data_IF_930497966322
#
_entry.id   IF_930497966322
#
_cell.length_a   1.000
_cell.length_b   1.000
_cell.length_c   1.000
_cell.angle_alpha   90.00
_cell.angle_beta   90.00
_cell.angle_gamma   90.00
#
_symmetry.space_group_name_H-M   'P 1'
#
loop_
_entity.id
_entity.type
_entity.pdbx_description
1 polymer ?
#
# COMPACT_ATOMS: atom_id res chain seq x y z
N UNK A 1 -7.75 2.71 3.73
CA UNK A 1 -6.29 3.48 2.70
C UNK A 1 -6.45 3.96 1.81
N UNK A 2 -7.69 3.65 0.72
CA UNK A 2 -7.71 4.52 -0.74
C UNK A 2 -8.75 5.63 -0.85
N UNK A 3 -9.58 5.69 0.42
CA UNK A 3 -10.16 7.01 0.41
C UNK A 3 -10.09 8.33 -0.05
N UNK A 4 -8.28 8.99 -0.02
CA UNK A 4 -8.07 10.01 -0.25
C UNK A 4 -7.41 9.98 -2.01
N UNK A 5 -6.92 8.80 -2.05
CA UNK A 5 -6.51 8.30 -3.34
C UNK A 5 -7.76 8.39 -4.59
N UNK A 6 -9.28 8.50 -4.41
CA UNK A 6 -10.14 8.57 -4.75
C UNK A 6 -11.13 9.69 -4.90
N UNK A 7 -10.51 10.80 -3.97
CA UNK A 7 -11.58 12.20 -3.96
C UNK A 7 -12.53 12.10 -2.73
N UNK A 8 -13.04 10.92 -1.78
CA UNK A 8 -13.35 11.30 -0.77
C UNK A 8 -13.08 11.75 0.22
N UNK A 9 -11.94 12.24 0.41
CA UNK A 9 -11.08 12.84 1.87
C UNK A 9 -10.47 13.34 1.26
N UNK A 10 -9.98 14.71 1.76
CA UNK A 10 -8.78 15.46 1.75
C UNK A 10 -7.62 14.30 2.43
N UNK A 11 -6.30 14.40 2.07
CA UNK A 11 -4.79 13.88 2.76
C UNK A 11 -4.91 14.17 3.98
N UNK A 12 -5.00 15.40 4.69
CA UNK A 12 -4.33 16.35 5.41
C UNK A 12 -5.51 16.50 6.78
N UNK A 13 -7.16 15.47 5.97
CA UNK A 13 -7.71 15.71 7.32
C UNK A 13 -7.84 14.87 7.94
N UNK A 14 -7.89 15.45 9.66
CA UNK A 14 -7.99 14.18 10.49
C UNK A 14 -8.61 13.07 11.12
N UNK A 15 -9.37 12.95 10.17
CA UNK A 15 -10.31 11.61 10.06
C UNK A 15 -9.33 10.62 9.30
N UNK A 16 -8.65 11.10 8.48
CA UNK A 16 -8.19 10.48 7.24
C UNK A 16 -6.80 9.72 7.94
N UNK A 17 -6.13 11.05 8.36
CA UNK A 17 -4.72 10.88 9.30
C UNK A 17 -4.86 9.64 10.61
N UNK A 18 -6.05 9.83 11.25
CA UNK A 18 -6.08 9.12 12.77
C UNK A 18 -6.37 7.79 11.63
N UNK A 19 -7.34 7.37 10.88
CA UNK A 19 -7.72 6.18 10.12
C UNK A 19 -6.32 5.16 9.61
N UNK A 20 -5.49 6.15 8.74
CA UNK A 20 -4.21 5.68 8.34
C UNK A 20 -3.46 5.07 9.30
N UNK A 21 -2.73 6.15 10.48
CA UNK A 21 -2.34 5.82 11.74
C UNK A 21 -2.60 4.50 12.50
N UNK A 22 -3.86 4.01 12.39
CA UNK A 22 -5.08 3.29 13.35
C UNK A 22 -4.86 1.75 12.46
N UNK A 23 -4.70 1.88 11.12
CA UNK A 23 -4.54 1.15 10.14
C UNK A 23 -3.31 0.36 10.54
N UNK A 24 -2.00 1.42 10.65
CA UNK A 24 -0.96 0.80 10.23
C UNK A 24 -0.78 0.16 11.72
N UNK A 25 -1.14 0.81 13.00
CA UNK A 25 -1.16 0.41 14.33
C UNK A 25 -1.68 -1.24 14.09
N UNK A 26 -3.00 -1.36 13.44
CA UNK A 26 -3.62 -2.56 14.01
C UNK A 26 -3.26 -3.80 13.08
N UNK A 27 -2.70 -3.70 11.81
CA UNK A 27 -2.94 -4.26 10.54
C UNK A 27 -1.25 -4.50 10.17
N UNK A 28 -0.29 -3.95 10.48
CA UNK A 28 1.10 -4.07 10.31
C UNK A 28 2.10 -4.90 11.34
N UNK A 29 2.32 -6.03 10.44
CA UNK A 29 3.51 -6.84 11.63
C UNK A 29 4.50 -7.08 10.81
N UNK A 30 5.55 -6.49 10.90
CA UNK A 30 7.21 -6.90 10.32
C UNK A 30 7.24 -6.16 9.28
N UNK A 31 6.70 -4.92 9.19
CA UNK A 31 6.51 -3.73 8.34
C UNK A 31 5.83 -4.40 7.05
N UNK A 32 5.03 -5.22 7.39
CA UNK A 32 3.90 -5.66 6.24
C UNK A 32 2.63 -5.64 6.44
N UNK A 33 1.50 -5.40 5.41
CA UNK A 33 0.16 -5.10 6.16
C UNK A 33 -0.77 -6.71 5.68
N UNK A 34 -1.27 -6.89 6.78
CA UNK A 34 -2.21 -7.45 6.52
C UNK A 34 -3.69 -7.01 6.03
N UNK A 35 -4.43 -8.03 5.40
CA UNK A 35 -5.66 -7.25 4.48
C UNK A 35 -6.65 -6.86 5.55
N UNK A 36 -6.88 -7.66 6.72
CA UNK A 36 -7.75 -8.08 7.74
C UNK A 36 -7.04 -9.24 8.75
N UNK A 37 -7.65 -8.59 10.76
CA UNK A 37 -6.86 -9.52 11.01
C UNK A 37 -8.21 -10.39 11.98
N UNK A 38 -9.49 -10.48 11.40
CA UNK A 38 -10.47 -11.15 11.72
C UNK A 38 -10.65 -12.22 11.07
N UNK A 39 -10.98 -13.53 11.81
CA UNK A 39 -10.98 -15.07 11.61
C UNK A 39 -12.18 -14.83 10.42
N UNK A 40 -11.93 -15.65 9.24
CA UNK A 40 -12.67 -15.72 7.91
C UNK A 40 -12.88 -17.27 7.74
N UNK A 41 -13.42 -17.64 6.17
CA UNK A 41 -14.15 -19.08 6.18
C UNK A 41 -12.88 -19.81 5.87
N UNK A 42 -11.42 -18.96 5.74
CA UNK A 42 -10.00 -19.62 5.43
C UNK A 42 -9.34 -19.53 6.67
N UNK A 43 -9.50 -18.96 8.01
CA UNK A 43 -9.06 -19.57 9.01
C UNK A 43 -8.56 -17.52 9.17
N UNK A 44 -7.46 -17.80 10.76
CA UNK A 44 -6.85 -16.53 10.68
C UNK A 44 -5.55 -15.82 9.19
N UNK A 45 -5.42 -14.78 8.58
CA UNK A 45 -4.68 -14.59 7.66
C UNK A 45 -3.37 -15.12 7.83
N UNK A 46 -2.83 -15.52 7.67
CA UNK A 46 -1.20 -15.77 7.79
C UNK A 46 0.14 -15.09 6.92
N UNK A 47 -0.20 -14.68 6.14
CA UNK A 47 0.18 -13.88 5.29
C UNK A 47 0.07 -12.38 5.05
N UNK A 48 1.09 -11.74 4.53
CA UNK A 48 0.33 -10.33 4.48
C UNK A 48 -0.07 -9.96 2.61
N UNK A 49 -1.00 -9.23 2.71
CA UNK A 49 -1.35 -8.75 1.33
C UNK A 49 -1.00 -7.74 0.40
N UNK A 50 0.14 -8.02 -0.25
CA UNK A 50 1.37 -7.46 -1.01
C UNK A 50 0.64 -5.97 -1.24
N UNK A 51 -0.02 -5.82 -1.86
CA UNK A 51 -1.02 -4.61 -2.34
C UNK A 51 -1.34 -3.66 -0.91
N UNK A 52 -1.76 -4.41 -0.04
CA UNK A 52 -2.43 -3.26 1.15
C UNK A 52 -0.56 -2.94 1.49
N UNK A 53 0.39 -3.18 1.81
CA UNK A 53 1.26 -2.74 2.18
C UNK A 53 2.14 -1.52 0.74
N UNK A 54 1.59 -1.96 0.02
CA UNK A 54 2.46 -0.23 -1.01
C UNK A 54 0.58 0.70 -0.88
N UNK A 55 -0.06 0.17 -0.42
CA UNK A 55 -1.38 1.48 -0.21
C UNK A 55 -1.32 1.99 0.81
N UNK A 56 -0.14 1.15 1.98
CA UNK A 56 0.36 2.23 3.08
C UNK A 56 1.32 2.92 2.87
N UNK A 57 2.04 2.28 2.06
CA UNK A 57 2.97 3.53 1.44
C UNK A 57 3.14 4.86 0.82
N UNK A 58 1.76 4.48 0.01
CA UNK A 58 0.93 5.81 -0.53
C UNK A 58 0.00 6.59 0.50
N UNK A 59 -0.55 5.98 1.58
CA UNK A 59 -1.57 6.68 2.29
C UNK A 59 -0.27 7.18 3.52
N UNK A 60 0.55 7.02 3.61
CA UNK A 60 1.97 7.45 4.46
C UNK A 60 2.53 8.83 4.12
N UNK A 61 3.00 8.74 2.66
CA UNK A 61 3.39 9.53 1.81
C UNK A 61 1.99 10.94 1.61
N UNK A 62 1.19 10.62 1.79
CA UNK A 62 -0.50 11.40 1.34
C UNK A 62 -0.60 12.49 2.88
N UNK A 63 -0.41 11.64 3.96
CA UNK A 63 -0.88 12.28 5.11
C UNK A 63 0.33 13.37 5.70
N UNK A 64 1.75 13.32 4.76
CA UNK A 64 2.85 13.41 5.56
C UNK A 64 3.81 13.14 5.89
N UNK A 65 3.71 11.69 6.52
CA UNK A 65 4.45 11.06 6.65
C UNK A 65 5.70 10.27 5.63
N UNK A 66 6.48 11.24 5.17
CA UNK A 66 7.06 10.83 3.51
C UNK A 66 8.13 10.17 3.86
N UNK A 67 9.41 10.53 5.44
CA UNK A 67 10.46 9.09 5.21
C UNK A 67 9.86 8.06 5.69
N UNK A 68 8.91 8.01 6.58
CA UNK A 68 8.50 6.59 6.70
C UNK A 68 7.82 5.98 5.72
N UNK A 69 6.87 6.35 4.68
CA UNK A 69 6.65 5.52 3.11
C UNK A 69 7.99 5.65 2.30
N UNK A 70 9.03 6.51 2.75
CA UNK A 70 10.04 6.05 1.31
C UNK A 70 10.90 5.03 2.26
N UNK A 71 10.66 4.63 3.34
CA UNK A 71 11.85 3.22 3.88
C UNK A 71 11.32 2.38 4.03
N UNK A 72 9.42 2.27 4.03
CA UNK A 72 8.69 1.39 3.89
C UNK A 72 8.75 0.70 2.06
N UNK A 73 8.96 1.55 1.52
CA UNK A 73 8.94 1.52 -0.24
C UNK A 73 10.17 0.82 -0.25
N UNK A 74 11.46 1.12 0.09
CA UNK A 74 12.54 0.98 -0.25
C UNK A 74 12.80 -0.94 0.63
N UNK A 75 12.03 -0.84 1.47
CA UNK A 75 11.97 -1.92 1.85
C UNK A 75 11.35 -3.11 1.30
N UNK A 76 10.41 -2.97 0.56
CA UNK A 76 9.18 -3.37 0.02
C UNK A 76 10.06 -4.07 -1.52
N UNK A 77 11.03 -2.86 -2.08
CA UNK A 77 11.58 -2.91 -3.02
C UNK A 77 12.52 -4.48 -2.92
N UNK A 78 12.97 -4.40 -1.56
CA UNK A 78 14.14 -5.50 -1.44
C UNK A 78 13.53 -6.83 -1.34
N UNK A 79 12.24 -7.00 -1.37
CA UNK A 79 11.39 -8.38 -1.60
C UNK A 79 10.63 -8.62 -2.89
N UNK A 80 11.50 -8.21 -3.85
CA UNK A 80 10.73 -8.50 -5.08
C UNK A 80 12.19 -9.53 -5.90
N UNK A 81 11.52 -10.50 -6.79
CA UNK A 81 12.39 -11.41 -6.69
C UNK A 81 13.58 -11.43 -7.99
N UNK A 82 14.49 -11.63 -8.18
CA UNK A 82 15.57 -11.25 -9.14
C UNK A 82 15.06 -10.61 -10.27
N UNK A 83 13.81 -10.83 -11.13
CA UNK A 83 13.04 -10.39 -12.54
C UNK A 83 12.63 -9.00 -11.60
N UNK A 84 12.57 -8.52 -10.36
CA UNK A 84 11.58 -7.25 -10.26
C UNK A 84 9.91 -7.54 -9.96
N UNK A 85 9.72 -8.62 -9.75
CA UNK A 85 7.86 -9.30 -9.76
C UNK A 85 7.68 -9.49 -8.38
N UNK A 86 6.39 -9.08 -8.04
CA UNK A 86 6.06 -9.38 -6.84
C UNK A 86 4.77 -10.45 -6.75
N UNK A 87 4.38 -11.74 -6.26
CA UNK A 87 3.42 -12.34 -5.94
C UNK A 87 1.90 -11.29 -4.97
N UNK A 88 0.68 -11.87 -5.12
CA UNK A 88 -0.47 -11.55 -4.10
C UNK A 88 0.11 -11.34 -2.94
N UNK A 89 0.73 -12.13 -2.47
CA UNK A 89 1.04 -12.26 -0.51
C UNK A 89 2.73 -12.67 -0.54
N UNK A 90 3.08 -12.13 0.61
CA UNK A 90 4.20 -12.34 1.18
C UNK A 90 4.03 -12.59 2.69
N UNK A 91 4.84 -13.42 2.80
CA UNK A 91 5.03 -14.51 4.00
C UNK A 91 5.60 -13.30 5.10
N UNK A 92 4.93 -13.11 6.85
CA UNK A 92 5.35 -12.22 7.38
C UNK A 92 6.77 -12.45 8.07
N UNK A 93 7.29 -13.51 7.75
CA UNK A 93 8.19 -14.12 8.56
C UNK A 93 9.74 -14.30 7.81
N UNK A 94 9.59 -15.01 6.25
CA UNK A 94 10.62 -15.22 5.47
C UNK A 94 10.77 -14.53 4.34
N UNK A 95 9.77 -13.84 4.12
CA UNK A 95 9.31 -12.85 2.76
C UNK A 95 9.04 -13.48 1.66
N UNK A 96 9.09 -14.94 1.64
CA UNK A 96 8.78 -15.86 0.19
C UNK A 96 7.37 -15.14 -0.54
N UNK A 97 7.57 -15.59 -1.63
CA UNK A 97 6.23 -15.11 -2.54
C UNK A 97 4.88 -15.54 -2.38
N UNK A 98 4.01 -15.84 -2.23
CA UNK A 98 2.39 -16.81 -1.95
C UNK A 98 1.46 -16.48 -2.91
N UNK A 99 0.67 -17.40 -2.71
CA UNK A 99 -0.62 -17.14 -4.03
C UNK A 99 -0.22 -16.83 -5.38
N UNK A 100 -0.84 -16.00 -5.72
CA UNK A 100 -0.67 -15.84 -7.19
C UNK A 100 0.56 -15.30 -7.48
N UNK A 101 1.00 -15.20 -9.03
CA UNK A 101 2.11 -14.86 -9.05
C UNK A 101 2.51 -15.05 -10.72
N UNK A 102 2.75 -13.99 -11.31
CA UNK A 102 2.75 -12.95 -11.04
C UNK A 102 1.88 -11.84 -10.44
N UNK A 103 1.72 -10.83 -9.53
CA UNK A 103 0.13 -10.52 -9.50
C UNK A 103 0.18 -9.05 -9.56
N UNK A 104 -0.65 -8.85 -10.81
CA UNK A 104 -1.51 -7.89 -11.98
C UNK A 104 -0.98 -6.11 -10.76
N UNK A 105 -2.38 -6.42 -9.78
CA UNK A 105 -2.23 -5.43 -8.87
C UNK A 105 -1.38 -5.10 -7.54
N UNK A 106 -0.51 -5.96 -6.97
CA UNK A 106 0.47 -5.66 -6.46
C UNK A 106 1.63 -4.62 -7.48
N UNK A 107 1.57 -5.39 -8.86
CA UNK A 107 2.63 -4.29 -9.72
C UNK A 107 1.60 -2.84 -9.62
N UNK A 108 0.88 -3.23 -10.07
CA UNK A 108 0.22 -1.78 -10.55
C UNK A 108 0.58 -0.58 -9.08
N UNK A 109 -0.20 -1.54 -7.48
CA UNK A 109 0.48 -0.48 -6.37
C UNK A 109 1.55 -0.11 -6.38
N UNK A 110 3.02 -0.98 -6.38
CA UNK A 110 4.09 -0.49 -7.00
C UNK A 110 4.16 0.57 -7.82
N UNK A 111 3.81 0.64 -9.33
CA UNK A 111 3.64 1.69 -9.95
C UNK A 111 3.67 2.93 -9.81
N UNK A 112 2.44 3.07 -9.00
CA UNK A 112 1.62 3.99 -7.86
C UNK A 112 2.25 4.78 -7.49
N UNK A 113 2.90 3.65 -6.74
CA UNK A 113 4.63 4.72 -5.04
C UNK A 113 5.34 4.78 -5.99
N UNK A 114 5.87 4.61 -6.99
CA UNK A 114 7.03 5.13 -7.71
C UNK A 114 6.59 6.45 -8.79
N UNK A 115 5.83 6.65 -9.02
CA UNK A 115 4.72 7.45 -9.80
C UNK A 115 4.97 8.66 -8.51
N UNK A 116 4.32 8.47 -7.80
CA UNK A 116 3.77 9.46 -6.42
C UNK A 116 5.33 9.85 -5.77
N UNK A 117 6.08 9.33 -4.95
CA UNK A 117 7.60 9.17 -4.30
C UNK A 117 8.35 10.00 -5.20
N UNK A 118 8.79 9.55 -6.53
CA UNK A 118 9.03 9.69 -7.62
C UNK A 118 9.21 11.26 -8.02
N UNK A 119 7.53 12.30 -7.68
CA UNK A 119 7.11 13.29 -7.79
C UNK A 119 7.00 13.56 -9.25
N UNK A 120 6.72 12.43 -10.12
CA UNK A 120 6.56 12.28 -11.65
C UNK A 120 4.85 12.74 -11.29
N UNK A 121 4.60 13.89 -11.54
CA UNK A 121 3.36 14.19 -11.78
C UNK A 121 2.51 13.72 -13.53
N UNK A 122 1.35 13.54 -12.72
CA UNK A 122 0.71 12.44 -13.72
C UNK A 122 0.18 14.27 -14.56
N UNK A 123 -0.34 14.31 -15.42
CA UNK A 123 -1.05 15.06 -16.15
C UNK A 123 -2.79 14.45 -16.16
N UNK A 124 -2.89 15.12 -14.89
CA UNK A 124 -4.32 14.57 -14.27
C UNK A 124 -5.37 15.41 -15.74
N UNK A 125 -5.93 14.59 -15.57
CA UNK A 125 -7.72 15.16 -15.90
C UNK A 125 -8.07 16.85 -16.06
N UNK A 126 -7.94 17.75 -17.06
CA UNK A 126 -8.95 18.78 -16.33
C UNK A 126 -10.12 18.59 -15.42
N UNK A 127 -10.78 18.59 -14.25
CA UNK A 127 -11.40 18.70 -13.79
C UNK A 127 -13.05 18.99 -14.54
N UNK A 128 -14.06 18.00 -14.38
CA UNK A 128 -15.41 19.12 -15.09
C UNK A 128 -15.67 20.15 -14.84
N UNK A 129 -15.25 21.21 -16.13
CA UNK A 129 -16.19 22.33 -15.62
C UNK A 129 -16.92 22.09 -14.74
N UNK A 130 -17.48 22.81 -14.06
CA UNK A 130 -18.76 23.19 -13.35
C UNK A 130 -20.09 23.32 -14.54
N UNK A 131 -20.64 22.41 -13.94
CA UNK A 131 -21.76 22.93 -15.27
C UNK A 131 -23.04 24.09 -14.41
#
# INVERSE_FOLDING_TARGET
>A
LLMASYGFIEPDDPKFVSTVRKIRKELAQDGLMFRYKNDDDFGTPTSSFTVCSFWMVKALWQIGEREEAERMFERLLGYANHLGLFSEDLDFKTKEMLGNFPQGYSHLALIDCAILLGGIREGGPTAPGKL
#
